data_IF_842185020764
#
_entry.id   IF_842185020764
#
_cell.length_a   1.000
_cell.length_b   1.000
_cell.length_c   1.000
_cell.angle_alpha   90.00
_cell.angle_beta   90.00
_cell.angle_gamma   90.00
#
_symmetry.space_group_name_H-M   'P 1'
#
loop_
_entity.id
_entity.type
_entity.pdbx_description
1 polymer ?
#
# COMPACT_ATOMS: atom_id res chain seq x y z
N UNK A 1 -44.04 5.93 -8.11
CA UNK A 1 -43.36 7.19 -7.83
C UNK A 1 -42.20 6.46 -6.96
N UNK A 2 -40.93 6.29 -6.48
CA UNK A 2 -40.26 5.64 -5.54
C UNK A 2 -40.02 6.62 -4.49
N UNK A 3 -40.64 6.95 -3.02
CA UNK A 3 -40.46 8.07 -2.28
C UNK A 3 -39.30 7.68 -1.86
N UNK A 4 -38.60 8.89 -2.16
CA UNK A 4 -37.44 9.34 -1.83
C UNK A 4 -37.36 10.07 -0.54
N UNK A 5 -36.40 10.16 0.64
CA UNK A 5 -36.58 10.36 1.76
C UNK A 5 -35.35 11.53 1.67
N UNK A 6 -35.18 12.80 1.97
CA UNK A 6 -34.50 14.01 2.06
C UNK A 6 -34.01 14.02 3.47
N UNK A 7 -32.98 14.32 4.08
CA UNK A 7 -32.62 14.42 5.55
C UNK A 7 -31.63 15.25 5.58
N UNK A 8 -31.39 16.41 6.58
CA UNK A 8 -30.33 17.13 6.98
C UNK A 8 -29.58 16.41 8.26
N UNK A 9 -28.41 16.03 8.21
CA UNK A 9 -27.96 15.30 9.84
C UNK A 9 -27.46 16.16 10.45
N UNK A 10 -26.44 17.41 9.38
CA UNK A 10 -25.52 18.35 10.60
C UNK A 10 -25.02 19.42 9.80
N UNK A 11 -25.11 20.76 9.63
CA UNK A 11 -24.47 21.74 8.89
C UNK A 11 -24.84 21.53 7.51
N UNK A 12 -23.51 20.98 6.83
CA UNK A 12 -23.82 20.55 5.25
C UNK A 12 -23.86 19.51 4.63
N UNK A 13 -24.09 18.38 5.75
CA UNK A 13 -24.22 17.35 5.61
C UNK A 13 -26.12 16.99 5.28
N UNK A 14 -26.53 15.91 3.99
CA UNK A 14 -27.55 15.48 3.76
C UNK A 14 -27.87 14.39 3.37
N UNK A 15 -28.62 13.48 3.79
CA UNK A 15 -28.92 12.18 3.19
C UNK A 15 -29.78 12.23 2.63
N UNK A 16 -29.73 11.53 1.45
CA UNK A 16 -30.96 10.70 0.34
C UNK A 16 -30.91 9.52 0.30
N UNK A 17 -32.52 9.06 1.07
CA UNK A 17 -32.60 7.53 1.26
C UNK A 17 -33.76 7.45 0.07
N UNK A 18 -33.19 6.05 -0.77
CA UNK A 18 -34.54 5.46 -1.90
C UNK A 18 -34.12 4.35 -1.20
N UNK A 19 -35.95 4.05 -0.49
CA UNK A 19 -36.16 2.69 -0.27
C UNK A 19 -36.10 1.30 -0.86
N UNK A 20 -36.33 1.48 -2.39
CA UNK A 20 -35.75 0.41 -3.33
C UNK A 20 -35.46 0.84 -3.96
N UNK A 21 -34.42 0.46 -5.00
CA UNK A 21 -34.05 0.50 -6.02
C UNK A 21 -33.85 -0.71 -7.30
N UNK A 22 -34.12 -0.08 -8.83
CA UNK A 22 -34.18 -1.21 -9.85
C UNK A 22 -33.11 -1.62 -10.22
N UNK A 23 -32.04 -0.89 -10.15
CA UNK A 23 -30.53 -1.33 -10.27
C UNK A 23 -29.47 -0.91 -9.49
N UNK A 24 -28.31 -0.86 -9.62
CA UNK A 24 -27.37 -0.52 -8.47
C UNK A 24 -27.02 0.53 -9.50
N UNK A 25 -27.04 1.00 -10.62
CA UNK A 25 -26.67 2.23 -11.33
C UNK A 25 -27.69 3.38 -11.00
N UNK A 26 -29.03 3.31 -10.86
CA UNK A 26 -29.89 4.09 -10.31
C UNK A 26 -29.24 5.20 -9.47
N UNK A 27 -28.58 5.05 -7.97
CA UNK A 27 -28.13 5.98 -7.00
C UNK A 27 -27.44 6.49 -7.77
N UNK A 28 -26.49 6.18 -8.29
CA UNK A 28 -25.20 6.99 -9.00
C UNK A 28 -25.41 7.90 -9.99
N UNK A 29 -26.71 7.48 -11.13
CA UNK A 29 -27.43 8.56 -11.68
C UNK A 29 -28.06 9.57 -10.91
N UNK A 30 -28.62 9.22 -9.92
CA UNK A 30 -29.29 10.30 -8.81
C UNK A 30 -28.05 10.94 -8.53
N UNK A 31 -26.90 10.87 -7.76
CA UNK A 31 -25.70 11.32 -7.43
C UNK A 31 -25.69 12.60 -8.69
N UNK A 32 -25.06 12.28 -10.00
CA UNK A 32 -24.86 12.91 -11.14
C UNK A 32 -26.29 13.89 -11.25
N UNK A 33 -27.33 13.76 -11.09
CA UNK A 33 -27.86 14.47 -11.43
C UNK A 33 -28.45 15.69 -10.71
N UNK A 34 -27.92 15.34 -8.70
CA UNK A 34 -28.19 16.34 -7.68
C UNK A 34 -26.69 17.42 -8.40
N UNK A 35 -25.75 16.89 -8.87
CA UNK A 35 -24.50 17.46 -8.60
C UNK A 35 -24.53 18.38 -9.76
N UNK A 36 -24.98 17.97 -11.02
CA UNK A 36 -25.82 19.01 -12.11
C UNK A 36 -26.69 20.36 -11.74
N UNK A 37 -26.96 19.93 -10.94
CA UNK A 37 -28.11 21.00 -10.54
C UNK A 37 -27.73 21.85 -9.10
N UNK A 38 -26.74 21.35 -8.78
CA UNK A 38 -25.84 22.22 -7.78
C UNK A 38 -24.63 22.73 -8.35
N UNK A 39 -24.54 22.56 -9.58
CA UNK A 39 -23.20 23.37 -10.67
C UNK A 39 -23.92 24.54 -11.32
N UNK A 40 -25.50 24.92 -11.04
CA UNK A 40 -26.04 26.23 -11.34
C UNK A 40 -25.83 27.20 -10.53
N UNK A 41 -25.41 28.36 -10.87
CA UNK A 41 -25.29 29.27 -9.97
C UNK A 41 -26.15 29.54 -9.26
N UNK A 42 -26.08 29.29 -8.05
CA UNK A 42 -27.19 30.20 -6.73
C UNK A 42 -27.42 31.93 -6.65
N UNK A 43 -28.45 32.20 -7.26
CA UNK A 43 -28.40 33.68 -6.69
C UNK A 43 -29.35 33.78 -5.59
N UNK A 44 -28.70 34.33 -4.31
CA UNK A 44 -29.22 34.64 -2.95
C UNK A 44 -29.00 36.04 -2.89
N UNK A 45 -30.13 36.93 -2.34
CA UNK A 45 -29.99 38.61 -2.37
C UNK A 45 -29.09 38.95 -3.35
N UNK A 46 -29.19 38.72 -4.41
CA UNK A 46 -28.23 39.59 -5.75
C UNK A 46 -26.76 38.82 -5.82
N UNK A 47 -26.73 37.94 -5.10
CA UNK A 47 -25.58 37.21 -5.08
C UNK A 47 -25.45 36.15 -5.63
N UNK A 48 -23.98 36.10 -6.30
CA UNK A 48 -24.20 34.46 -7.52
C UNK A 48 -23.33 33.96 -6.03
N UNK A 49 -23.79 32.50 -5.86
CA UNK A 49 -23.58 31.47 -4.69
C UNK A 49 -22.70 30.22 -6.24
N UNK A 50 -21.49 29.58 -6.44
CA UNK A 50 -21.22 28.89 -6.67
C UNK A 50 -20.79 27.25 -5.46
N UNK A 51 -21.94 26.64 -5.75
CA UNK A 51 -21.91 25.29 -4.77
C UNK A 51 -21.43 24.30 -4.96
N UNK A 52 -20.55 23.60 -4.88
CA UNK A 52 -19.62 21.99 -5.08
C UNK A 52 -20.54 20.99 -3.71
N UNK A 53 -20.13 20.03 -3.93
CA UNK A 53 -20.92 18.77 -3.40
C UNK A 53 -20.10 17.40 -3.86
N UNK A 54 -19.83 16.82 -2.73
CA UNK A 54 -18.96 15.30 -2.62
C UNK A 54 -20.40 14.31 -2.32
N UNK A 55 -20.30 13.16 -3.03
CA UNK A 55 -21.35 12.20 -2.72
C UNK A 55 -21.13 10.80 -2.54
N UNK A 56 -21.32 10.40 -1.53
CA UNK A 56 -20.50 9.06 -1.27
C UNK A 56 -22.38 7.87 -1.64
N UNK A 57 -22.04 7.54 -2.37
CA UNK A 57 -23.27 5.77 -2.55
C UNK A 57 -23.10 5.00 -1.93
N UNK A 58 -23.96 4.61 -0.65
CA UNK A 58 -24.23 3.43 0.02
C UNK A 58 -25.37 2.40 -0.70
N UNK A 59 -25.43 1.04 -0.70
CA UNK A 59 -25.86 0.30 -1.94
C UNK A 59 -26.35 -0.56 -0.39
N UNK A 60 -27.67 -0.68 0.33
CA UNK A 60 -28.19 -0.95 1.57
C UNK A 60 -27.88 -2.60 1.17
N UNK A 61 -27.76 -3.97 1.84
CA UNK A 61 -27.95 -4.82 1.86
C UNK A 61 -27.76 -5.72 3.33
N UNK A 62 -27.28 -7.25 3.06
CA UNK A 62 -27.61 -7.80 4.67
C UNK A 62 -25.90 -7.63 5.49
N UNK A 63 -25.19 -6.94 4.66
CA UNK A 63 -24.05 -7.12 5.28
C UNK A 63 -23.88 -5.92 6.08
N UNK A 64 -24.83 -5.37 6.39
CA UNK A 64 -24.61 -4.06 7.30
C UNK A 64 -25.20 -4.80 8.67
N UNK A 65 -24.79 -4.34 9.70
CA UNK A 65 -25.34 -4.90 11.11
C UNK A 65 -25.84 -3.60 11.69
N UNK A 66 -26.66 -2.58 11.23
CA UNK A 66 -26.97 -1.40 11.92
C UNK A 66 -26.52 0.03 11.07
N UNK A 67 -27.59 0.70 11.40
CA UNK A 67 -27.65 1.91 10.36
C UNK A 67 -26.27 2.94 10.51
N UNK A 68 -25.80 2.78 12.14
CA UNK A 68 -24.53 3.12 12.27
C UNK A 68 -23.46 2.38 11.24
N UNK A 69 -23.42 1.63 11.26
CA UNK A 69 -22.44 0.74 10.34
C UNK A 69 -22.56 1.40 8.67
N UNK A 70 -23.93 1.85 8.24
CA UNK A 70 -24.40 2.66 6.73
C UNK A 70 -23.27 4.26 7.18
N UNK A 71 -23.62 4.53 8.25
CA UNK A 71 -23.37 5.81 8.20
C UNK A 71 -21.81 6.30 8.35
N UNK A 72 -21.16 5.20 9.56
CA UNK A 72 -19.60 5.38 9.28
C UNK A 72 -19.28 4.37 7.94
N UNK A 73 -19.73 3.83 6.99
CA UNK A 73 -19.21 3.17 5.77
C UNK A 73 -19.60 4.44 4.77
N UNK A 74 -20.63 5.47 4.95
CA UNK A 74 -20.84 6.90 3.91
C UNK A 74 -19.93 7.82 4.02
N UNK A 75 -19.22 7.78 5.46
CA UNK A 75 -18.04 8.85 5.96
C UNK A 75 -17.10 8.30 5.32
N UNK A 76 -17.14 7.29 5.43
CA UNK A 76 -15.19 6.70 5.12
C UNK A 76 -14.93 7.00 3.72
N UNK A 77 -16.50 6.22 2.88
CA UNK A 77 -16.21 6.76 1.17
C UNK A 77 -16.47 8.47 1.13
N UNK A 78 -17.00 9.03 1.90
CA UNK A 78 -17.07 10.28 1.26
C UNK A 78 -15.21 11.14 2.09
N UNK A 79 -14.84 10.74 2.57
CA UNK A 79 -13.52 11.25 2.96
C UNK A 79 -12.56 10.65 1.95
N UNK A 80 -12.39 9.72 1.40
CA UNK A 80 -11.71 8.76 0.10
C UNK A 80 -11.97 9.52 -0.56
N UNK A 81 -13.86 10.07 -1.32
CA UNK A 81 -13.77 10.55 -2.24
C UNK A 81 -12.96 12.37 -2.40
N UNK A 82 -13.11 12.84 -1.53
CA UNK A 82 -12.25 14.63 -0.71
C UNK A 82 -11.17 14.41 -0.67
N UNK A 83 -10.07 13.11 -0.43
CA UNK A 83 -8.59 13.04 -0.96
C UNK A 83 -8.79 12.71 -2.07
N UNK A 84 -9.26 11.58 -2.81
CA UNK A 84 -9.00 11.43 -4.39
C UNK A 84 -9.49 13.02 -5.74
N UNK A 85 -10.26 13.89 -5.32
CA UNK A 85 -10.84 14.65 -5.83
C UNK A 85 -12.24 14.25 -6.27
N UNK A 86 -12.53 13.04 -6.11
CA UNK A 86 -13.73 12.79 -7.10
C UNK A 86 -14.95 13.30 -6.42
N UNK A 87 -15.74 13.36 -7.20
CA UNK A 87 -17.40 14.22 -6.64
C UNK A 87 -18.13 12.70 -6.42
N UNK A 88 -18.21 11.78 -6.75
CA UNK A 88 -18.89 10.77 -6.69
C UNK A 88 -18.04 9.49 -5.76
N UNK A 89 -18.81 8.96 -5.00
CA UNK A 89 -17.88 7.79 -4.50
C UNK A 89 -18.78 6.61 -4.12
N UNK A 90 -18.82 5.70 -4.70
CA UNK A 90 -19.78 4.44 -4.61
C UNK A 90 -18.73 3.21 -3.96
N UNK A 91 -19.16 3.62 -2.29
CA UNK A 91 -19.02 2.40 -1.20
C UNK A 91 -18.90 0.93 -1.70
N UNK A 92 -17.59 -0.04 -1.45
CA UNK A 92 -17.48 -1.24 -1.38
C UNK A 92 -17.23 -1.55 0.00
N UNK A 93 -18.13 -2.78 -0.04
CA UNK A 93 -17.76 -3.47 1.64
C UNK A 93 -15.62 -3.96 1.39
N UNK A 94 -15.18 -4.10 -0.25
CA UNK A 94 -13.96 -4.38 -0.62
C UNK A 94 -13.24 -2.97 0.17
N UNK A 95 -13.79 -2.11 -0.68
CA UNK A 95 -12.81 -0.68 -0.22
C UNK A 95 -12.89 -0.91 1.24
N UNK A 96 -13.68 -0.58 2.03
CA UNK A 96 -13.81 -0.40 3.75
C UNK A 96 -12.73 -1.81 4.56
N UNK A 97 -12.77 -2.90 3.97
CA UNK A 97 -11.89 -4.36 4.18
C UNK A 97 -10.50 -3.73 4.06
N UNK A 98 -10.16 -2.89 2.63
CA UNK A 98 -8.78 -2.40 2.43
C UNK A 98 -8.51 -1.92 3.34
N UNK A 99 -8.79 -0.92 3.39
CA UNK A 99 -8.78 0.37 4.54
C UNK A 99 -8.59 0.18 6.15
N UNK A 100 -9.57 -0.98 6.57
CA UNK A 100 -8.98 -1.51 7.93
C UNK A 100 -7.74 -2.06 8.11
N UNK A 101 -7.05 -3.15 6.99
CA UNK A 101 -5.97 -3.59 6.50
C UNK A 101 -4.90 -2.78 6.67
N UNK A 102 -4.95 -1.63 5.71
CA UNK A 102 -4.21 -0.49 6.06
C UNK A 102 -3.94 -0.28 7.23
N UNK A 103 -4.79 0.16 7.85
CA UNK A 103 -4.68 0.64 9.02
C UNK A 103 -4.07 -0.48 10.37
N UNK A 104 -3.95 -1.58 9.93
CA UNK A 104 -3.63 -2.41 10.67
C UNK A 104 -2.14 -2.55 10.04
N UNK A 105 -1.95 -2.71 9.07
CA UNK A 105 -0.67 -2.45 8.65
C UNK A 105 0.44 -1.24 9.06
N UNK A 106 0.00 -0.45 8.75
CA UNK A 106 0.27 0.97 9.61
C UNK A 106 0.90 0.65 10.89
N UNK A 107 -0.12 0.05 11.88
CA UNK A 107 -0.22 0.15 13.14
C UNK A 107 0.74 -1.22 13.90
N UNK A 108 0.91 -1.83 12.99
CA UNK A 108 2.09 -3.11 13.49
C UNK A 108 3.06 -3.22 12.46
N UNK A 109 3.44 -2.64 11.65
CA UNK A 109 4.69 -2.21 11.15
C UNK A 109 5.79 -2.23 11.78
N UNK A 110 6.13 -1.18 12.53
CA UNK A 110 7.24 -1.22 13.33
C UNK A 110 7.35 -1.99 13.97
N UNK A 111 6.41 -2.59 14.45
CA UNK A 111 6.79 -3.70 15.56
C UNK A 111 7.32 -4.82 15.01
N UNK A 112 6.67 -5.09 13.84
CA UNK A 112 6.75 -6.70 12.91
C UNK A 112 8.82 -6.10 12.13
N UNK A 113 9.14 -5.05 12.32
CA UNK A 113 10.42 -4.79 11.72
C UNK A 113 11.30 -5.04 13.02
N UNK A 114 11.06 -4.43 13.95
CA UNK A 114 11.82 -4.91 15.33
C UNK A 114 11.89 -6.48 16.22
N UNK A 115 10.74 -7.18 15.48
CA UNK A 115 10.80 -8.48 16.06
C UNK A 115 11.38 -9.26 15.26
N UNK A 116 11.63 -8.77 14.12
CA UNK A 116 12.13 -9.30 12.78
C UNK A 116 11.07 -10.66 11.88
N UNK A 117 9.56 -9.94 12.12
CA UNK A 117 8.48 -10.85 11.41
C UNK A 117 8.92 -10.47 9.67
N UNK A 118 9.69 -9.72 9.44
CA UNK A 118 9.70 -9.81 8.00
C UNK A 118 11.17 -10.56 7.69
N UNK A 119 10.66 -11.16 6.52
CA UNK A 119 11.92 -12.16 6.25
C UNK A 119 12.58 -12.15 4.51
N UNK A 120 13.51 -12.05 4.36
CA UNK A 120 13.49 -12.49 2.67
C UNK A 120 13.22 -13.61 2.07
N UNK A 121 12.71 -14.15 1.05
CA UNK A 121 12.35 -15.30 0.46
C UNK A 121 13.36 -14.83 -0.63
N UNK A 122 14.05 -15.95 -1.28
CA UNK A 122 15.12 -16.11 -2.36
C UNK A 122 14.31 -16.35 -3.81
N UNK A 123 14.46 -15.27 -4.96
CA UNK A 123 14.21 -16.04 -6.06
C UNK A 123 15.23 -16.13 -6.64
N UNK A 124 15.51 -17.69 -7.45
CA UNK A 124 16.29 -17.55 -8.10
C UNK A 124 16.86 -16.73 -9.09
N UNK A 125 18.57 -16.80 -9.36
CA UNK A 125 18.14 -15.85 -11.19
C UNK A 125 19.27 -16.92 -12.16
N UNK A 126 18.77 -17.31 -12.95
CA UNK A 126 18.73 -17.99 -14.09
C UNK A 126 19.87 -17.35 -15.23
N UNK A 127 21.07 -18.05 -15.65
CA UNK A 127 21.48 -17.88 -16.92
C UNK A 127 20.80 -18.15 -18.39
N UNK A 128 20.64 -17.23 -18.89
CA UNK A 128 19.84 -17.50 -20.32
C UNK A 128 20.13 -17.98 -21.05
N UNK A 129 21.75 -18.62 -20.98
CA UNK A 129 22.80 -18.99 -21.53
C UNK A 129 22.91 -20.78 -21.33
N UNK A 130 22.87 -20.79 -20.00
CA UNK A 130 23.53 -22.22 -19.12
C UNK A 130 22.19 -22.68 -19.05
N UNK A 131 21.69 -22.06 -18.23
CA UNK A 131 20.21 -22.39 -17.69
C UNK A 131 20.59 -23.02 -16.11
N UNK A 132 21.84 -22.36 -15.74
CA UNK A 132 22.43 -22.62 -14.61
C UNK A 132 22.17 -21.52 -13.47
N UNK A 133 21.61 -21.81 -12.29
CA UNK A 133 21.77 -20.71 -10.95
C UNK A 133 22.47 -19.91 -10.81
N UNK A 134 22.43 -18.52 -11.12
CA UNK A 134 23.82 -17.54 -11.14
C UNK A 134 24.00 -17.03 -10.21
N UNK A 135 22.71 -16.78 -9.32
CA UNK A 135 22.41 -16.05 -8.23
C UNK A 135 20.91 -16.01 -7.56
N UNK A 136 20.91 -15.54 -6.49
CA UNK A 136 18.97 -15.21 -5.62
C UNK A 136 19.30 -13.41 -5.64
N UNK A 137 17.67 -13.24 -6.05
CA UNK A 137 17.17 -11.89 -5.74
C UNK A 137 16.77 -12.24 -4.09
N UNK A 138 16.68 -11.37 -3.43
CA UNK A 138 16.11 -11.19 -1.82
C UNK A 138 14.78 -10.15 -2.02
N UNK A 139 13.90 -11.05 -1.76
CA UNK A 139 12.42 -10.45 -1.69
C UNK A 139 11.70 -10.30 -0.49
N UNK A 140 11.36 -9.51 0.44
CA UNK A 140 11.20 -9.34 1.73
C UNK A 140 9.80 -9.55 1.56
N UNK A 141 9.52 -10.29 2.81
CA UNK A 141 7.83 -11.42 2.54
C UNK A 141 7.46 -10.97 4.31
N UNK A 142 6.53 -10.48 4.79
CA UNK A 142 5.97 -10.26 5.79
C UNK A 142 4.27 -11.28 5.84
N UNK A 143 4.58 -11.95 6.93
CA UNK A 143 3.35 -13.22 7.25
C UNK A 143 2.78 -12.33 8.85
N UNK A 144 1.97 -11.66 8.55
CA UNK A 144 1.09 -11.41 9.79
C UNK A 144 0.55 -12.17 10.37
N UNK A 145 0.37 -12.44 11.91
CA UNK A 145 -0.51 -13.29 12.26
C UNK A 145 -2.16 -13.24 12.21
N UNK A 146 -2.63 -12.10 12.04
CA UNK A 146 -4.04 -11.93 11.88
C UNK A 146 -4.34 -11.77 10.29
N UNK A 147 -3.63 -11.03 9.14
CA UNK A 147 -3.92 -11.20 7.81
C UNK A 147 -3.11 -11.68 6.63
N UNK A 148 -2.42 -13.13 7.57
CA UNK A 148 -2.01 -13.91 6.72
C UNK A 148 -0.38 -13.12 5.72
N UNK A 149 -0.54 -13.72 4.67
CA UNK A 149 0.81 -12.91 3.57
C UNK A 149 0.32 -11.80 3.78
N UNK A 150 0.98 -10.55 3.71
CA UNK A 150 1.24 -9.19 3.29
C UNK A 150 2.08 -9.31 1.97
N UNK A 151 1.68 -8.55 1.11
CA UNK A 151 2.34 -8.03 -0.39
C UNK A 151 3.15 -6.91 0.09
N UNK A 152 4.88 -7.54 -0.18
CA UNK A 152 5.45 -5.82 -0.37
C UNK A 152 5.07 -4.77 -1.45
N UNK A 153 3.96 -4.50 -2.34
CA UNK A 153 3.13 -3.50 -2.64
C UNK A 153 2.60 -2.86 -1.68
N UNK A 154 2.07 -3.62 -0.67
CA UNK A 154 1.18 -2.61 0.61
C UNK A 154 2.60 -2.42 1.63
N UNK A 155 3.30 -2.90 2.32
CA UNK A 155 3.91 -2.70 3.15
C UNK A 155 5.27 -1.62 3.06
N UNK A 156 5.40 -2.19 2.04
CA UNK A 156 7.00 -1.19 1.23
C UNK A 156 6.95 0.64 1.32
N UNK A 157 5.39 0.89 0.76
CA UNK A 157 5.86 1.96 0.21
C UNK A 157 5.04 2.76 1.79
N UNK A 158 4.72 1.95 2.84
CA UNK A 158 4.28 2.40 4.12
C UNK A 158 5.72 2.47 5.07
N UNK A 159 6.52 1.94 4.85
CA UNK A 159 7.91 1.89 5.25
C UNK A 159 8.40 2.74 4.79
N UNK A 160 8.69 3.43 3.65
CA UNK A 160 8.90 4.34 3.26
C UNK A 160 8.61 5.64 4.01
N UNK A 161 7.06 6.10 3.32
CA UNK A 161 6.31 7.21 4.77
C UNK A 161 6.36 7.09 5.57
N UNK A 162 7.19 6.37 6.23
CA UNK A 162 7.32 5.81 8.04
C UNK A 162 8.78 6.04 8.29
N UNK A 163 9.73 6.30 7.05
CA UNK A 163 11.05 6.48 7.90
C UNK A 163 11.41 5.01 7.97
N UNK A 164 10.40 4.10 7.76
CA UNK A 164 11.03 2.54 8.46
C UNK A 164 11.85 2.03 7.23
N UNK A 165 11.66 2.21 6.00
CA UNK A 165 12.48 1.68 5.05
C UNK A 165 14.21 1.49 5.27
N UNK A 166 14.71 1.93 5.82
CA UNK A 166 16.10 1.94 6.18
C UNK A 166 16.25 0.85 6.83
N UNK A 167 15.58 0.76 8.21
CA UNK A 167 15.43 -0.17 9.14
C UNK A 167 15.24 -1.75 8.61
N UNK A 168 14.36 -2.03 7.93
CA UNK A 168 13.92 -2.94 7.05
C UNK A 168 14.90 -3.51 6.00
N UNK A 169 15.91 -2.51 5.06
CA UNK A 169 16.38 -2.96 4.16
C UNK A 169 17.68 -3.23 5.36
N UNK A 170 17.91 -2.93 6.19
CA UNK A 170 19.59 -3.62 6.61
C UNK A 170 18.96 -4.90 7.13
N UNK A 171 17.84 -5.09 8.03
CA UNK A 171 17.22 -6.87 8.13
C UNK A 171 17.69 -7.54 6.89
N UNK A 172 16.65 -7.13 6.07
CA UNK A 172 16.84 -7.98 4.77
C UNK A 172 18.14 -8.02 4.11
N UNK A 173 18.89 -6.92 4.09
CA UNK A 173 20.76 -7.32 3.74
C UNK A 173 21.42 -8.27 4.93
N UNK A 174 21.16 -8.00 6.30
CA UNK A 174 22.01 -8.62 6.73
C UNK A 174 21.58 -10.26 6.94
N UNK A 175 20.34 -10.72 6.62
CA UNK A 175 20.00 -11.52 6.23
C UNK A 175 20.33 -12.82 5.40
N UNK A 176 20.47 -11.57 4.14
CA UNK A 176 20.67 -11.92 2.41
C UNK A 176 21.88 -12.26 2.59
N UNK A 177 22.96 -11.63 2.99
CA UNK A 177 24.19 -11.95 3.08
C UNK A 177 24.24 -13.14 3.79
N UNK A 178 23.88 -13.34 5.20
CA UNK A 178 24.33 -14.45 5.87
C UNK A 178 23.72 -15.62 4.92
N UNK A 179 22.55 -15.64 4.41
CA UNK A 179 22.26 -16.96 3.74
C UNK A 179 23.26 -16.95 2.09
N UNK A 180 23.29 -16.32 1.70
CA UNK A 180 23.93 -16.30 0.76
C UNK A 180 25.74 -17.09 0.87
N UNK A 181 26.21 -16.57 1.81
CA UNK A 181 27.60 -17.19 2.71
C UNK A 181 27.35 -18.92 3.28
N UNK A 182 26.55 -19.01 3.67
CA UNK A 182 26.04 -20.30 4.13
C UNK A 182 26.16 -21.01 2.94
N UNK A 183 25.33 -21.36 1.76
CA UNK A 183 25.09 -21.39 0.54
C UNK A 183 26.61 -21.60 -0.18
N UNK A 184 27.04 -20.65 -0.62
CA UNK A 184 28.32 -20.75 -0.68
C UNK A 184 29.59 -21.32 -0.07
N UNK A 185 29.49 -21.90 0.98
CA UNK A 185 30.25 -22.13 1.91
C UNK A 185 30.23 -23.87 1.07
N UNK A 186 28.72 -24.70 1.76
CA UNK A 186 28.36 -25.73 1.39
C UNK A 186 28.58 -26.09 -0.79
N UNK A 187 28.73 -25.10 -1.62
CA UNK A 187 28.97 -25.07 -3.02
C UNK A 187 30.40 -25.03 -3.14
N UNK A 188 31.05 -24.28 -2.29
CA UNK A 188 32.91 -24.49 -2.47
C UNK A 188 33.15 -25.52 -2.00
N UNK A 189 32.76 -26.39 -0.62
CA UNK A 189 32.66 -27.77 -0.60
C UNK A 189 32.60 -28.90 -1.19
N UNK A 190 31.60 -28.38 -2.85
CA UNK A 190 31.20 -29.48 -3.83
C UNK A 190 32.11 -29.03 -5.10
N UNK A 191 33.17 -27.57 -4.99
CA UNK A 191 33.81 -27.64 -6.39
C UNK A 191 32.50 -27.18 -7.28
N UNK A 192 31.90 -26.60 -6.81
CA UNK A 192 30.43 -25.58 -7.25
C UNK A 192 31.03 -23.86 -7.60
N UNK A 193 30.78 -23.20 -8.57
CA UNK A 193 30.66 -22.00 -8.91
C UNK A 193 29.78 -20.86 -7.50
N UNK A 194 30.59 -20.28 -6.90
CA UNK A 194 29.65 -19.45 -5.80
C UNK A 194 28.80 -18.19 -6.61
N UNK A 195 27.33 -18.38 -5.63
CA UNK A 195 26.62 -17.60 -6.38
C UNK A 195 26.38 -15.92 -6.09
N UNK A 196 25.64 -15.08 -6.47
CA UNK A 196 25.59 -13.86 -6.11
C UNK A 196 23.92 -13.81 -5.30
N UNK A 197 24.03 -12.39 -4.32
CA UNK A 197 22.70 -12.41 -3.71
C UNK A 197 21.94 -11.00 -4.16
N UNK A 198 21.08 -10.76 -5.03
CA UNK A 198 20.59 -9.12 -5.20
C UNK A 198 19.54 -8.87 -3.92
N UNK A 199 19.69 -7.45 -3.86
CA UNK A 199 19.09 -7.10 -2.99
C UNK A 199 18.68 -5.17 -2.86
N UNK A 200 17.36 -5.16 -3.02
CA UNK A 200 16.58 -4.17 -3.70
C UNK A 200 16.28 -2.93 -2.57
N UNK A 201 17.36 -1.36 -2.69
CA UNK A 201 17.28 -0.29 -2.15
C UNK A 201 16.70 0.55 -2.78
N UNK A 202 15.63 1.42 -1.73
CA UNK A 202 15.04 2.22 -2.12
C UNK A 202 15.88 3.96 -2.01
N UNK A 203 15.38 4.88 -2.09
CA UNK A 203 16.00 6.31 -2.66
C UNK A 203 16.33 6.53 -0.71
N UNK A 204 15.63 5.90 -0.20
CA UNK A 204 15.93 6.19 1.24
C UNK A 204 17.12 6.01 1.44
N UNK A 205 17.75 4.94 0.91
CA UNK A 205 19.10 3.95 1.89
C UNK A 205 20.00 4.80 1.42
N UNK A 206 19.89 5.61 -0.25
CA UNK A 206 21.08 6.44 -0.86
C UNK A 206 21.10 7.51 0.19
N UNK A 207 20.33 8.29 0.66
CA UNK A 207 20.30 9.28 1.14
C UNK A 207 20.62 9.20 2.80
N UNK A 208 21.08 8.18 3.45
CA UNK A 208 21.61 7.68 4.91
C UNK A 208 23.40 8.06 4.68
N UNK A 209 23.35 9.12 5.74
CA UNK A 209 25.08 8.90 5.59
C UNK A 209 25.91 7.38 6.09
N UNK A 210 24.96 6.30 7.07
CA UNK A 210 25.36 5.66 7.48
C UNK A 210 25.66 4.25 6.15
N UNK A 211 24.93 4.35 5.08
CA UNK A 211 25.11 3.37 4.20
C UNK A 211 26.06 3.08 4.11
N UNK A 212 27.19 3.09 3.43
CA UNK A 212 28.78 2.56 3.22
C UNK A 212 29.09 2.07 4.73
N UNK A 213 29.22 2.45 5.72
CA UNK A 213 29.36 1.95 6.91
C UNK A 213 28.95 0.53 7.82
N UNK A 214 27.17 0.57 7.38
CA UNK A 214 26.05 -0.29 7.51
C UNK A 214 26.40 -1.78 6.34
N UNK A 215 26.93 -1.27 5.49
CA UNK A 215 26.94 -2.24 4.31
C UNK A 215 28.65 -3.22 4.51
N UNK A 216 29.60 -2.31 4.96
CA UNK A 216 30.64 -3.14 5.31
C UNK A 216 30.98 -3.29 6.57
N UNK A 217 29.93 -3.21 7.72
CA UNK A 217 30.12 -4.10 8.45
C UNK A 217 29.57 -5.19 7.89
N UNK A 218 28.32 -5.28 7.60
CA UNK A 218 27.55 -6.66 7.25
C UNK A 218 28.03 -7.20 6.60
N UNK A 219 28.90 -6.88 5.24
CA UNK A 219 29.72 -7.83 4.56
C UNK A 219 30.90 -8.61 5.71
N UNK A 220 31.38 -7.76 6.42
CA UNK A 220 32.61 -8.20 7.48
C UNK A 220 31.55 -8.68 8.49
N UNK A 221 30.38 -8.97 9.05
CA UNK A 221 29.88 -9.72 10.35
C UNK A 221 29.64 -10.79 9.35
N UNK A 222 28.91 -11.26 7.92
CA UNK A 222 28.36 -12.25 7.37
C UNK A 222 30.21 -12.77 6.76
N UNK A 223 30.85 -12.29 6.88
CA UNK A 223 32.00 -13.05 5.64
C UNK A 223 32.12 -13.09 4.05
N UNK A 224 31.27 -12.65 4.24
CA UNK A 224 30.44 -12.40 2.74
C UNK A 224 31.52 -11.53 1.55
N UNK A 225 32.18 -12.20 0.83
CA UNK A 225 32.98 -11.18 -0.29
C UNK A 225 32.30 -10.83 -1.59
N UNK A 226 32.61 -9.33 -1.33
CA UNK A 226 31.58 -8.38 -1.89
C UNK A 226 31.22 -8.59 -3.04
N UNK A 227 32.04 -8.99 -4.21
CA UNK A 227 31.69 -9.88 -5.53
C UNK A 227 30.37 -10.44 -5.22
N UNK A 228 29.98 -10.72 -4.30
CA UNK A 228 28.74 -11.82 -4.24
C UNK A 228 27.02 -10.99 -3.75
N UNK A 229 27.84 -9.53 -3.46
CA UNK A 229 26.61 -8.79 -3.38
C UNK A 229 25.86 -7.62 -4.44
N UNK A 230 24.79 -7.74 -4.38
CA UNK A 230 24.44 -7.31 -6.06
C UNK A 230 23.36 -6.03 -5.02
N UNK A 231 23.38 -4.79 -5.43
CA UNK A 231 22.75 -3.77 -5.16
C UNK A 231 21.70 -3.34 -6.30
N UNK A 232 20.35 -3.49 -6.29
CA UNK A 232 19.31 -3.49 -7.23
C UNK A 232 18.52 -1.64 -6.79
N UNK A 233 18.86 -1.21 -7.39
CA UNK A 233 18.16 0.21 -7.45
C UNK A 233 17.22 0.43 -8.45
N UNK A 234 15.46 0.79 -8.26
CA UNK A 234 14.58 0.88 -8.50
C UNK A 234 14.59 2.22 -9.54
N UNK A 235 13.77 2.22 -10.75
CA UNK A 235 13.77 3.43 -11.84
C UNK A 235 12.97 4.39 -11.36
N UNK A 236 12.20 4.44 -10.08
CA UNK A 236 12.04 5.65 -9.51
C UNK A 236 13.11 6.39 -9.24
N UNK A 237 14.14 6.08 -8.63
CA UNK A 237 15.37 6.31 -7.88
C UNK A 237 16.25 7.21 -9.36
N UNK A 238 15.68 7.20 -10.42
CA UNK A 238 16.82 7.99 -11.41
C UNK A 238 16.01 9.23 -12.27
N UNK A 239 14.12 8.98 -11.80
CA UNK A 239 13.60 10.26 -11.88
C UNK A 239 13.70 10.96 -11.33
N UNK A 240 14.46 10.57 -10.20
CA UNK A 240 14.05 11.91 -9.22
C UNK A 240 15.20 13.15 -9.15
N UNK A 241 16.22 12.26 -9.62
CA UNK A 241 17.19 14.03 -9.89
C UNK A 241 17.56 14.25 -11.30
N UNK A 242 17.46 15.26 -11.74
CA UNK A 242 17.61 15.72 -12.99
C UNK A 242 19.05 16.34 -13.17
#
# INVERSE_FOLDING_TARGET
CETLTLARIAGDEFIVFIPEISNSYQPVRLGHEIQRLLLQPLIIDGVSLEVSTTISVIIGGKEYASVEDVLRCADFAMGRAKKQNKRIQVFSHRMYMEAIETLAIQRDLPSAIRNKQIKPVFQPIVSCITGEIVGFEALARWQHAELGAISPARFIPMAEESNLIVELGEQVLTQSCQFIQRFNEIRAEQQQPQLSVHVNFSAHHFSSSTLLENLRATLQESMLAPQHLVIEITESMLIERP
#
